data_IF_416664608458
#
_entry.id   IF_416664608458
#
_cell.length_a   1.000
_cell.length_b   1.000
_cell.length_c   1.000
_cell.angle_alpha   90.00
_cell.angle_beta   90.00
_cell.angle_gamma   90.00
#
_symmetry.space_group_name_H-M   'P 1'
#
loop_
_entity.id
_entity.type
_entity.pdbx_description
1 polymer ?
#
# COMPACT_ATOMS: atom_id res chain seq x y z
N UNK A 1 16.65 54.08 -19.41
CA UNK A 1 15.59 53.15 -18.59
C UNK A 1 15.42 51.71 -18.73
N UNK A 2 15.69 51.22 -17.39
CA UNK A 2 16.60 49.80 -17.96
C UNK A 2 15.18 49.24 -17.19
N UNK A 3 14.39 48.03 -17.74
CA UNK A 3 13.14 47.31 -17.18
C UNK A 3 14.14 46.58 -16.52
N UNK A 4 14.17 46.31 -15.45
CA UNK A 4 14.76 45.15 -14.77
C UNK A 4 13.58 44.20 -14.47
N UNK A 5 13.55 42.99 -14.78
CA UNK A 5 12.66 41.90 -14.90
C UNK A 5 12.22 41.03 -13.22
N UNK A 6 11.16 41.43 -12.56
CA UNK A 6 10.56 41.29 -11.36
C UNK A 6 11.07 39.57 -11.40
N UNK A 7 11.71 39.47 -10.07
CA UNK A 7 12.27 38.40 -9.40
C UNK A 7 10.63 37.62 -8.71
N UNK A 8 10.11 36.68 -9.53
CA UNK A 8 8.45 36.66 -8.68
C UNK A 8 8.67 36.07 -7.58
N UNK A 9 8.83 35.83 -6.28
CA UNK A 9 9.07 35.56 -5.42
C UNK A 9 7.93 34.35 -5.04
N UNK A 10 8.53 33.18 -5.54
CA UNK A 10 7.80 31.74 -5.31
C UNK A 10 7.28 31.43 -4.34
N UNK A 11 6.02 31.24 -3.41
CA UNK A 11 5.33 31.20 -2.12
C UNK A 11 6.25 30.35 -1.70
N UNK A 12 6.93 30.58 -0.46
CA UNK A 12 7.60 29.90 0.65
C UNK A 12 7.15 28.46 1.05
N UNK A 13 5.48 28.80 1.20
CA UNK A 13 4.39 27.55 1.33
C UNK A 13 4.45 26.49 0.23
N UNK A 14 4.52 26.53 -0.94
CA UNK A 14 4.97 25.57 -2.39
C UNK A 14 6.37 24.63 -2.02
N UNK A 15 7.37 25.69 -1.84
CA UNK A 15 8.86 25.01 -1.58
C UNK A 15 8.93 24.50 -0.37
N UNK A 16 8.10 24.48 0.77
CA UNK A 16 8.10 23.76 2.48
C UNK A 16 7.21 22.82 1.89
N UNK A 17 6.38 22.23 1.45
CA UNK A 17 5.25 21.50 0.72
C UNK A 17 6.47 20.79 -0.45
N UNK A 18 7.01 20.79 -1.08
CA UNK A 18 8.13 19.79 -2.16
C UNK A 18 8.85 19.33 -1.48
N UNK A 19 10.05 20.36 -0.18
CA UNK A 19 10.78 19.74 0.20
C UNK A 19 10.03 18.56 1.27
N UNK A 20 9.21 18.65 1.67
CA UNK A 20 8.97 17.79 3.21
C UNK A 20 8.23 16.44 2.08
N UNK A 21 7.53 16.48 1.06
CA UNK A 21 7.47 15.39 -0.40
C UNK A 21 8.58 14.71 -0.33
N UNK A 22 10.20 15.09 -1.02
CA UNK A 22 11.11 14.91 -1.13
C UNK A 22 11.58 14.31 0.47
N UNK A 23 11.45 14.66 1.51
CA UNK A 23 11.92 14.03 2.27
C UNK A 23 11.39 12.61 2.67
N UNK A 24 9.79 12.48 2.52
CA UNK A 24 9.17 11.77 2.55
C UNK A 24 9.25 10.43 1.56
N UNK A 25 9.60 11.03 0.32
CA UNK A 25 10.50 10.08 -0.77
C UNK A 25 11.53 9.17 -0.18
N UNK A 26 12.45 9.97 0.41
CA UNK A 26 13.84 9.68 0.72
C UNK A 26 13.91 8.88 1.78
N UNK A 27 12.86 9.45 2.87
CA UNK A 27 13.32 8.61 4.16
C UNK A 27 12.81 7.01 3.35
N UNK A 28 11.38 7.05 3.00
CA UNK A 28 10.97 5.00 2.73
C UNK A 28 12.45 5.06 2.00
N UNK A 29 12.93 5.36 0.94
CA UNK A 29 13.86 4.80 0.10
C UNK A 29 15.34 4.41 0.97
N UNK A 30 15.42 4.98 1.95
CA UNK A 30 16.59 4.75 2.87
C UNK A 30 16.39 3.89 3.94
N UNK A 31 14.57 4.17 4.54
CA UNK A 31 14.12 3.00 5.80
C UNK A 31 13.98 1.64 4.89
N UNK A 32 13.59 1.69 4.07
CA UNK A 32 13.37 0.11 3.10
C UNK A 32 14.72 -0.77 3.14
N UNK A 33 15.18 0.38 2.44
CA UNK A 33 17.08 -0.70 2.39
C UNK A 33 17.61 -1.31 3.82
N UNK A 34 16.94 -0.54 4.32
CA UNK A 34 17.25 -1.29 6.23
C UNK A 34 18.86 -0.94 6.36
N UNK A 35 18.83 -1.26 7.73
CA UNK A 35 20.21 -1.63 8.49
C UNK A 35 20.96 -0.20 9.07
N UNK A 36 22.09 -0.29 9.46
CA UNK A 36 22.58 0.55 10.66
C UNK A 36 22.62 2.13 10.06
N UNK A 37 23.27 1.97 8.88
CA UNK A 37 22.67 3.11 8.09
C UNK A 37 21.97 4.59 7.55
N UNK A 38 21.13 3.20 8.06
CA UNK A 38 19.70 4.25 7.65
C UNK A 38 19.51 5.76 9.00
N UNK A 39 20.13 6.44 8.33
CA UNK A 39 20.21 7.66 9.10
C UNK A 39 19.25 8.51 9.19
N UNK A 40 19.38 9.48 9.41
CA UNK A 40 18.54 10.95 9.15
C UNK A 40 19.11 12.19 8.54
N UNK A 41 20.78 11.83 8.56
CA UNK A 41 21.47 12.54 7.77
C UNK A 41 21.51 11.95 6.35
N UNK A 42 21.32 10.54 5.45
CA UNK A 42 21.15 9.64 5.11
C UNK A 42 20.00 10.08 4.18
N UNK A 43 18.73 10.31 4.65
CA UNK A 43 17.56 10.78 4.34
C UNK A 43 17.92 12.30 3.65
N UNK A 44 18.21 13.23 4.33
CA UNK A 44 18.33 14.59 4.08
C UNK A 44 19.24 14.96 3.07
N UNK A 45 20.74 14.22 3.13
CA UNK A 45 21.53 14.16 1.41
C UNK A 45 20.43 13.49 0.52
N UNK A 46 19.84 12.51 0.78
CA UNK A 46 18.75 11.70 -0.39
C UNK A 46 18.00 12.77 -0.78
N UNK A 47 17.23 13.60 -0.16
CA UNK A 47 16.00 14.47 -0.42
C UNK A 47 16.86 15.57 -0.77
N UNK A 48 18.32 16.14 -1.19
CA UNK A 48 18.96 17.28 -1.28
C UNK A 48 18.27 18.05 -0.13
N UNK A 49 17.83 18.37 1.00
CA UNK A 49 17.89 19.40 1.92
C UNK A 49 18.90 19.32 2.88
N UNK A 50 18.74 20.07 3.31
CA UNK A 50 19.59 20.75 4.64
C UNK A 50 19.16 19.56 5.94
N UNK A 51 19.66 19.27 7.10
CA UNK A 51 19.73 18.48 8.13
C UNK A 51 18.70 19.33 8.75
N UNK A 52 19.06 20.54 9.17
CA UNK A 52 18.19 21.07 9.24
C UNK A 52 16.64 21.42 9.28
N UNK A 53 16.30 21.70 8.13
CA UNK A 53 15.23 21.20 7.10
C UNK A 53 14.81 20.25 7.47
N UNK A 54 15.02 19.00 7.47
CA UNK A 54 14.56 17.57 7.70
C UNK A 54 13.82 17.79 9.06
N UNK A 55 14.78 18.41 10.50
CA UNK A 55 14.68 18.50 11.52
C UNK A 55 13.27 19.69 11.88
N UNK A 56 12.73 20.69 11.16
CA UNK A 56 12.00 21.54 10.89
C UNK A 56 10.51 20.72 10.82
N UNK A 57 11.08 19.80 9.81
CA UNK A 57 9.44 18.86 9.66
C UNK A 57 8.75 18.31 9.99
N UNK A 58 10.48 17.27 10.47
CA UNK A 58 9.96 16.33 11.29
C UNK A 58 11.44 16.45 13.01
N UNK A 59 10.91 16.70 13.70
CA UNK A 59 11.60 16.75 14.95
C UNK A 59 12.10 15.72 15.37
N UNK A 60 11.71 14.08 15.14
CA UNK A 60 11.96 13.18 15.96
C UNK A 60 11.88 12.11 15.00
N UNK A 61 12.65 11.15 14.72
CA UNK A 61 12.94 9.96 13.89
C UNK A 61 11.68 9.22 13.98
N UNK A 62 11.05 9.34 14.95
CA UNK A 62 9.24 8.77 15.38
C UNK A 62 8.36 9.19 14.00
N UNK A 63 8.08 10.53 14.57
CA UNK A 63 7.34 11.77 13.68
C UNK A 63 7.98 11.53 12.13
N UNK A 64 9.15 11.05 11.56
CA UNK A 64 9.20 10.75 10.46
C UNK A 64 9.09 9.45 10.05
N UNK A 65 8.68 8.13 10.78
CA UNK A 65 8.38 7.28 10.49
C UNK A 65 6.90 7.08 10.24
N UNK A 66 6.24 8.08 11.57
CA UNK A 66 4.51 7.98 11.50
C UNK A 66 4.39 8.78 10.03
N UNK A 67 5.09 9.89 9.45
CA UNK A 67 4.76 10.87 8.87
C UNK A 67 4.75 10.17 7.02
N UNK A 68 5.44 8.72 6.63
CA UNK A 68 6.03 7.89 5.85
C UNK A 68 4.98 6.83 5.81
N UNK A 69 4.94 6.65 6.81
CA UNK A 69 3.53 5.48 7.22
C UNK A 69 2.59 5.84 7.00
N UNK A 70 1.98 7.11 7.45
CA UNK A 70 0.38 7.57 6.63
C UNK A 70 0.60 7.60 5.59
N UNK A 71 1.31 8.28 4.80
CA UNK A 71 1.72 8.49 3.42
C UNK A 71 0.91 7.35 1.93
N UNK A 72 2.02 6.14 2.58
CA UNK A 72 2.08 4.83 2.34
C UNK A 72 0.66 4.85 2.53
N UNK A 73 0.01 4.73 3.72
CA UNK A 73 -1.57 4.02 3.55
C UNK A 73 -2.10 4.86 2.63
N UNK A 74 -2.39 6.06 2.73
CA UNK A 74 -3.08 7.48 1.95
C UNK A 74 -2.51 6.81 0.16
N UNK A 75 -1.59 6.65 -0.42
CA UNK A 75 -1.06 6.45 -1.61
C UNK A 75 -1.76 5.12 -1.88
N UNK A 76 -1.68 3.87 -0.99
CA UNK A 76 -2.57 2.61 -1.09
C UNK A 76 -4.42 2.78 -1.29
N UNK A 77 -4.76 3.90 -0.40
CA UNK A 77 -5.87 3.97 -0.71
C UNK A 77 -6.56 4.58 -1.68
N UNK A 78 -5.60 5.41 -2.02
CA UNK A 78 -5.69 6.45 -3.50
C UNK A 78 -5.92 5.42 -4.70
N UNK A 79 -4.52 4.35 -4.33
CA UNK A 79 -4.30 3.58 -5.57
C UNK A 79 -5.93 2.58 -5.62
N UNK A 80 -6.47 2.46 -4.50
CA UNK A 80 -7.97 1.33 -4.47
C UNK A 80 -9.20 2.19 -5.49
N UNK A 81 -9.30 3.71 -5.20
CA UNK A 81 -10.04 4.70 -5.88
C UNK A 81 -9.78 4.66 -7.52
N UNK A 82 -8.13 4.88 -8.05
CA UNK A 82 -7.98 5.08 -9.50
C UNK A 82 -8.05 3.65 -10.08
N UNK A 83 -7.99 2.05 -9.25
CA UNK A 83 -8.19 1.07 -9.89
C UNK A 83 -9.67 1.15 -10.08
N UNK A 84 -10.90 1.23 -9.43
CA UNK A 84 -12.05 1.45 -9.96
C UNK A 84 -12.52 1.54 -11.05
N UNK A 85 -12.07 2.53 -11.23
CA UNK A 85 -12.61 3.33 -12.67
C UNK A 85 -11.47 3.18 -14.23
N UNK A 86 -10.61 1.67 -14.04
CA UNK A 86 -9.94 1.46 -14.79
C UNK A 86 -9.27 0.71 -15.70
N UNK A 87 -10.18 -0.28 -14.52
CA UNK A 87 -9.36 -2.12 -15.30
C UNK A 87 -11.18 -3.02 -14.70
N UNK A 88 -10.92 -3.79 -14.50
CA UNK A 88 -11.71 -4.94 -14.33
C UNK A 88 -11.88 -5.52 -12.85
N UNK A 89 -13.39 -5.48 -12.07
CA UNK A 89 -12.79 -5.65 -10.67
C UNK A 89 -12.15 -6.89 -10.15
N UNK A 90 -12.04 -7.83 -10.85
CA UNK A 90 -11.00 -8.89 -9.59
C UNK A 90 -9.62 -8.05 -10.10
N UNK A 91 -9.29 -7.63 -11.37
CA UNK A 91 -7.97 -7.50 -11.77
C UNK A 91 -7.44 -6.44 -10.71
N UNK A 92 -9.17 -5.26 -10.51
CA UNK A 92 -8.69 -4.18 -9.65
C UNK A 92 -8.08 -4.60 -8.37
N UNK A 93 -9.18 -5.44 -7.86
CA UNK A 93 -8.67 -6.33 -6.04
C UNK A 93 -6.93 -7.18 -6.24
N UNK A 94 -7.00 -7.61 -7.56
CA UNK A 94 -5.47 -7.93 -7.33
C UNK A 94 -4.11 -7.35 -7.69
N UNK A 95 -4.18 -6.21 -8.57
CA UNK A 95 -3.35 -5.27 -8.32
C UNK A 95 -3.33 -4.57 -7.03
N UNK A 96 -4.13 -3.91 -5.99
CA UNK A 96 -4.34 -3.74 -5.33
C UNK A 96 -3.59 -4.35 -4.03
N UNK A 97 -4.12 -5.87 -4.08
CA UNK A 97 -3.27 -6.84 -2.86
C UNK A 97 -1.89 -6.73 -3.36
N UNK A 98 -1.41 -7.07 -4.46
CA UNK A 98 -0.28 -7.21 -5.14
C UNK A 98 0.69 -5.88 -4.37
N UNK A 99 -0.03 -4.53 -4.39
CA UNK A 99 0.64 -3.36 -3.99
C UNK A 99 0.25 -2.95 -2.38
N UNK A 100 -0.56 -3.96 -2.21
CA UNK A 100 -0.26 -4.78 -0.40
C UNK A 100 1.41 -5.22 0.05
N UNK A 101 1.01 -6.11 -0.85
CA UNK A 101 2.63 -6.65 -0.52
C UNK A 101 3.86 -5.60 -0.71
N UNK A 102 3.95 -4.77 -1.48
CA UNK A 102 5.24 -3.56 -1.26
C UNK A 102 5.13 -2.53 -0.27
N UNK A 103 3.41 -2.67 0.32
CA UNK A 103 3.41 -1.47 1.19
C UNK A 103 4.04 -1.98 2.53
N UNK A 104 3.68 -3.28 2.43
CA UNK A 104 4.32 -4.43 3.79
C UNK A 104 5.59 -4.59 3.78
N UNK A 105 6.55 -4.50 2.64
CA UNK A 105 7.87 -4.57 2.61
C UNK A 105 8.94 -3.49 2.97
N UNK A 106 8.20 -1.89 3.10
CA UNK A 106 8.01 -0.88 3.68
C UNK A 106 7.97 -0.95 4.66
N UNK A 107 6.95 -1.51 5.40
CA UNK A 107 6.83 -1.19 6.77
C UNK A 107 7.93 -2.33 7.46
N UNK A 108 8.08 -3.28 6.88
CA UNK A 108 8.75 -4.35 7.23
C UNK A 108 10.59 -3.43 7.48
N UNK A 109 10.68 -3.36 6.27
CA UNK A 109 12.05 -2.46 6.49
C UNK A 109 12.18 -1.26 7.11
N UNK A 110 11.18 -0.32 7.12
CA UNK A 110 11.22 1.03 8.36
C UNK A 110 11.56 0.21 9.76
N UNK A 111 10.89 -0.73 10.16
CA UNK A 111 10.58 -1.23 11.30
C UNK A 111 11.78 -2.05 11.91
N UNK A 112 12.63 -2.64 11.52
CA UNK A 112 13.70 -3.12 10.96
C UNK A 112 14.93 -1.72 11.34
N UNK A 113 14.95 -0.63 10.36
CA UNK A 113 15.76 -0.27 9.99
C UNK A 113 15.69 0.86 11.59
N UNK A 114 14.75 1.17 12.29
CA UNK A 114 14.45 1.76 13.05
C UNK A 114 14.92 1.64 14.94
N UNK A 115 14.79 0.24 14.59
CA UNK A 115 15.06 -0.75 15.98
C UNK A 115 14.24 -0.68 16.80
N UNK A 116 12.86 0.33 16.70
CA UNK A 116 12.12 0.41 17.88
C UNK A 116 11.41 -0.61 17.65
N UNK A 117 10.65 -0.71 19.16
CA UNK A 117 9.61 -1.83 19.60
C UNK A 117 8.72 -1.91 17.78
N UNK A 118 8.49 -3.50 17.52
CA UNK A 118 7.31 -3.52 16.37
C UNK A 118 6.27 -3.03 16.71
N UNK A 119 5.79 -1.72 17.43
CA UNK A 119 4.75 -1.50 17.24
C UNK A 119 4.80 0.00 17.17
N UNK A 120 3.96 0.01 16.11
CA UNK A 120 3.65 1.59 16.02
C UNK A 120 2.41 2.06 16.87
N UNK A 121 2.17 2.97 17.37
CA UNK A 121 1.40 3.47 18.18
C UNK A 121 -0.15 2.33 18.39
N UNK A 122 -0.93 2.59 18.98
CA UNK A 122 -2.02 1.76 18.88
C UNK A 122 -3.08 2.58 17.56
N UNK A 123 -3.17 3.60 17.79
CA UNK A 123 -3.62 4.51 16.96
C UNK A 123 -3.09 5.15 15.61
N UNK A 124 -2.24 4.62 15.31
CA UNK A 124 -1.40 4.56 13.84
C UNK A 124 -1.82 3.19 13.35
N UNK A 125 -1.49 2.47 14.33
CA UNK A 125 -2.34 0.37 13.20
C UNK A 125 -3.79 0.68 13.61
N UNK A 126 -4.75 1.48 14.50
CA UNK A 126 -5.98 1.37 14.19
C UNK A 126 -6.76 2.70 12.88
N UNK A 127 -5.92 3.70 12.84
CA UNK A 127 -5.70 4.42 12.00
C UNK A 127 -5.56 3.43 10.36
N UNK A 128 -4.03 2.78 10.24
CA UNK A 128 -4.28 1.77 8.75
C UNK A 128 -5.01 0.76 8.54
N UNK A 129 -5.74 0.16 9.54
CA UNK A 129 -6.66 -1.10 9.95
C UNK A 129 -7.75 -0.42 8.67
N UNK A 130 -8.70 0.58 9.81
CA UNK A 130 -9.99 1.58 9.23
C UNK A 130 -9.89 1.74 7.93
N UNK A 131 -8.35 2.33 7.24
CA UNK A 131 -8.55 3.13 6.06
C UNK A 131 -8.02 1.71 5.29
N UNK A 132 -7.49 0.72 5.23
CA UNK A 132 -7.16 -0.36 4.00
C UNK A 132 -8.09 -1.27 4.29
N UNK A 133 -8.86 -1.30 5.14
CA UNK A 133 -9.96 -2.23 5.01
C UNK A 133 -10.93 -2.16 4.34
N UNK A 134 -11.40 -0.27 4.67
CA UNK A 134 -12.55 0.02 3.70
C UNK A 134 -11.84 -0.37 2.39
N UNK A 135 -10.50 0.49 2.05
CA UNK A 135 -10.50 0.50 0.23
C UNK A 135 -10.01 -0.70 0.11
N UNK A 136 -9.63 -2.05 0.35
CA UNK A 136 -10.07 -3.27 -0.13
C UNK A 136 -11.77 -3.67 -0.14
N UNK A 137 -12.66 -3.07 0.96
CA UNK A 137 -13.90 -3.86 0.92
C UNK A 137 -14.50 -3.05 -0.15
N UNK A 138 -14.13 -1.79 -0.80
CA UNK A 138 -14.90 -1.02 -1.84
C UNK A 138 -14.46 -2.15 -2.81
N UNK A 139 -13.16 -2.02 -3.16
CA UNK A 139 -12.89 -2.76 -4.77
C UNK A 139 -13.22 -4.31 -4.73
N UNK A 140 -13.38 -5.58 -3.66
CA UNK A 140 -14.25 -6.44 -3.34
C UNK A 140 -15.99 -6.58 -3.59
N UNK A 141 -15.94 -5.28 -2.99
CA UNK A 141 -17.98 -5.45 -3.50
C UNK A 141 -17.93 -5.08 -4.80
N UNK A 142 -17.21 -4.32 -5.28
CA UNK A 142 -17.48 -3.95 -6.61
C UNK A 142 -17.16 -5.36 -7.64
N UNK A 143 -16.50 -6.24 -7.07
CA UNK A 143 -15.85 -7.47 -7.70
C UNK A 143 -17.04 -8.88 -7.75
N UNK A 144 -17.43 -8.32 -6.05
CA UNK A 144 -18.42 -9.62 -6.03
C UNK A 144 -19.88 -9.17 -6.54
N UNK A 145 -20.00 -7.85 -6.79
CA UNK A 145 -21.44 -7.41 -7.45
C UNK A 145 -21.47 -7.82 -9.32
N UNK A 146 -19.75 -7.50 -9.64
CA UNK A 146 -19.69 -8.37 -10.81
C UNK A 146 -19.76 -9.55 -11.29
N UNK A 147 -20.37 -10.56 -9.97
CA UNK A 147 -20.09 -11.71 -10.41
C UNK A 147 -19.06 -12.29 -10.10
N UNK A 148 -17.81 -11.71 -10.08
CA UNK A 148 -16.04 -12.37 -10.73
C UNK A 148 -15.59 -13.43 -9.34
N UNK A 149 -16.43 -12.41 -8.25
CA UNK A 149 -16.31 -13.26 -7.14
C UNK A 149 -16.81 -13.38 -5.84
N UNK A 150 -17.05 -14.56 -4.72
CA UNK A 150 -17.70 -15.07 -3.76
C UNK A 150 -17.94 -13.63 -2.71
N UNK A 151 -19.12 -13.56 -2.56
CA UNK A 151 -19.75 -12.52 -1.76
C UNK A 151 -19.57 -12.49 -0.50
N UNK A 152 -19.22 -13.97 0.06
CA UNK A 152 -18.99 -14.39 1.78
C UNK A 152 -18.18 -13.90 2.64
N UNK A 153 -17.13 -13.21 1.68
CA UNK A 153 -15.63 -12.62 1.99
C UNK A 153 -15.77 -11.06 3.03
N UNK A 154 -15.28 -11.25 3.91
CA UNK A 154 -15.00 -10.31 5.15
C UNK A 154 -13.97 -9.64 4.52
N UNK A 155 -14.25 -8.06 3.88
CA UNK A 155 -13.35 -6.95 3.97
C UNK A 155 -11.92 -7.34 4.69
N UNK A 156 -11.97 -7.22 6.14
CA UNK A 156 -11.32 -7.16 7.45
C UNK A 156 -10.23 -8.74 6.98
N UNK A 157 -10.91 -10.10 6.85
CA UNK A 157 -10.50 -11.12 7.04
C UNK A 157 -9.55 -10.94 5.87
N UNK A 158 -9.78 -10.35 4.49
CA UNK A 158 -9.29 -10.16 3.15
C UNK A 158 -7.93 -9.78 3.68
N UNK A 159 -7.76 -8.81 4.51
CA UNK A 159 -6.57 -7.98 4.86
C UNK A 159 -5.78 -8.28 5.57
N UNK A 160 -6.70 -9.25 6.55
CA UNK A 160 -5.45 -10.21 7.49
C UNK A 160 -5.03 -11.25 7.09
N UNK A 161 -5.38 -11.54 6.19
CA UNK A 161 -4.87 -12.57 5.28
C UNK A 161 -3.39 -12.35 4.91
N UNK A 162 -3.93 -10.91 3.81
CA UNK A 162 -2.45 -10.44 3.24
C UNK A 162 -1.64 -10.03 3.82
N UNK A 163 -1.88 -9.49 5.04
CA UNK A 163 -1.09 -9.46 6.82
C UNK A 163 -0.37 -10.53 6.59
N UNK A 164 -1.04 -11.21 7.14
CA UNK A 164 -0.63 -12.75 7.71
C UNK A 164 0.22 -13.41 6.57
N UNK A 165 -0.15 -13.48 5.65
CA UNK A 165 0.86 -13.86 4.34
C UNK A 165 1.98 -13.17 4.15
N UNK A 166 2.50 -11.99 4.58
CA UNK A 166 3.64 -11.07 4.09
C UNK A 166 4.37 -11.87 5.58
N UNK A 167 3.95 -11.64 7.09
CA UNK A 167 4.83 -12.19 7.92
C UNK A 167 4.73 -13.51 8.63
N UNK A 168 3.91 -14.20 7.26
CA UNK A 168 4.39 -15.83 7.69
C UNK A 168 6.22 -16.16 7.16
N UNK A 169 6.04 -15.30 6.19
CA UNK A 169 7.33 -15.09 5.11
C UNK A 169 8.69 -14.70 5.56
N UNK A 170 9.72 -15.10 5.97
CA UNK A 170 10.98 -14.32 5.98
C UNK A 170 12.37 -14.67 4.91
N UNK A 171 13.64 -13.97 4.87
CA UNK A 171 14.09 -14.09 3.86
C UNK A 171 14.37 -12.88 2.70
N UNK A 172 15.23 -12.89 2.01
CA UNK A 172 15.35 -11.52 0.84
C UNK A 172 14.27 -12.59 -0.44
N UNK A 173 13.76 -13.07 -0.95
CA UNK A 173 13.00 -13.79 -1.58
C UNK A 173 10.96 -13.85 -1.18
N UNK A 174 10.77 -13.17 -0.01
CA UNK A 174 9.57 -13.40 0.30
C UNK A 174 8.67 -12.93 -0.03
N UNK A 175 8.63 -11.62 -0.72
CA UNK A 175 7.78 -10.77 -1.51
C UNK A 175 7.13 -11.68 -2.85
N UNK A 176 8.51 -12.01 -3.52
CA UNK A 176 7.94 -12.74 -4.80
C UNK A 176 7.15 -14.41 -4.41
N UNK A 177 7.04 -14.97 -3.18
CA UNK A 177 6.39 -16.39 -3.06
C UNK A 177 4.99 -15.19 -2.71
N UNK A 178 4.90 -14.69 -1.59
CA UNK A 178 3.83 -13.91 -1.23
C UNK A 178 3.04 -13.46 -2.74
N UNK A 179 3.50 -12.72 -3.13
CA UNK A 179 3.00 -12.56 -4.87
C UNK A 179 2.06 -13.42 -5.55
N UNK A 180 2.91 -14.80 -5.64
CA UNK A 180 2.19 -15.92 -5.86
C UNK A 180 1.24 -16.25 -5.27
N UNK A 181 1.36 -16.36 -3.39
CA UNK A 181 0.02 -16.85 -3.29
C UNK A 181 -0.84 -15.57 -3.22
N UNK A 182 -0.83 -14.60 -3.29
CA UNK A 182 -2.21 -13.42 -3.72
C UNK A 182 -2.78 -13.95 -5.05
N UNK A 183 -2.05 -14.20 -6.28
CA UNK A 183 -2.79 -14.78 -7.27
C UNK A 183 -3.59 -16.52 -7.38
N UNK A 184 -2.75 -16.91 -6.20
CA UNK A 184 -3.62 -18.16 -5.67
C UNK A 184 -5.07 -17.85 -4.79
N UNK A 185 -4.60 -17.26 -4.09
CA UNK A 185 -5.49 -16.60 -2.89
C UNK A 185 -6.57 -15.85 -3.88
N UNK A 186 -6.19 -15.22 -4.61
CA UNK A 186 -7.48 -14.63 -5.56
C UNK A 186 -8.16 -15.49 -6.60
N UNK A 187 -7.40 -16.55 -7.13
CA UNK A 187 -7.99 -17.13 -7.84
C UNK A 187 -8.88 -18.08 -7.21
N UNK A 188 -9.16 -18.52 -5.73
CA UNK A 188 -9.34 -19.28 -4.80
C UNK A 188 -11.01 -18.04 -4.83
N UNK A 189 -10.82 -16.98 -4.81
CA UNK A 189 -11.92 -16.53 -4.24
C UNK A 189 -13.26 -16.37 -5.78
N UNK A 190 -12.63 -16.67 -7.17
CA UNK A 190 -13.12 -16.25 -7.82
C UNK A 190 -14.44 -17.67 -8.18
N UNK A 191 -15.58 -16.59 -8.45
CA UNK A 191 -16.82 -17.89 -8.83
C UNK A 191 -16.96 -18.95 -10.14
N UNK A 192 -16.49 -20.26 -9.19
CA UNK A 192 -16.58 -20.73 -10.07
C UNK A 192 -18.29 -21.29 -11.00
N UNK A 193 -17.98 -21.17 -11.81
CA UNK A 193 -19.54 -21.37 -13.28
C UNK A 193 -20.04 -22.52 -12.29
N UNK A 194 -20.96 -22.76 -12.11
CA UNK A 194 -22.16 -23.56 -11.37
C UNK A 194 -22.26 -24.63 -12.64
N UNK A 195 -21.07 -25.91 -11.97
CA UNK A 195 -21.13 -26.79 -12.57
C UNK A 195 -22.74 -27.81 -12.40
N UNK A 196 -23.57 -27.39 -11.96
CA UNK A 196 -25.29 -27.93 -11.85
C UNK A 196 -25.85 -27.18 -13.16
N UNK A 197 -25.93 -26.80 -13.62
CA UNK A 197 -26.81 -26.17 -14.93
C UNK A 197 -25.91 -27.18 -16.15
N UNK A 198 -24.67 -27.02 -16.44
CA UNK A 198 -24.17 -27.84 -17.70
C UNK A 198 -25.02 -29.70 -17.06
N UNK A 199 -24.88 -30.52 -16.32
CA UNK A 199 -25.00 -31.90 -15.74
C UNK A 199 -26.87 -31.53 -16.02
N UNK A 200 -27.62 -30.76 -15.47
CA UNK A 200 -28.95 -30.77 -15.69
C UNK A 200 -29.24 -30.75 -17.79
N UNK A 201 -28.52 -29.56 -18.20
CA UNK A 201 -28.65 -29.79 -19.60
C UNK A 201 -28.31 -30.44 -20.85
N UNK A 202 -27.20 -31.69 -19.77
CA UNK A 202 -26.53 -32.96 -20.48
C UNK A 202 -27.25 -34.01 -20.14
N UNK A 203 -28.22 -34.17 -19.41
CA UNK A 203 -29.09 -35.00 -19.15
C UNK A 203 -30.48 -34.98 -19.87
N UNK A 204 -30.67 -33.75 -19.81
CA UNK A 204 -32.24 -33.61 -20.82
C UNK A 204 -31.57 -33.41 -22.56
N UNK A 205 -30.63 -33.92 -22.44
CA UNK A 205 -29.79 -33.72 -24.05
C UNK A 205 -30.31 -35.51 -24.19
N UNK A 206 -30.24 -36.21 -23.17
CA UNK A 206 -30.23 -37.85 -22.93
C UNK A 206 -31.13 -38.24 -22.96
N UNK A 207 -32.28 -38.39 -22.41
CA UNK A 207 -33.92 -38.53 -22.45
C UNK A 207 -34.32 -39.14 -23.77
N UNK A 208 -34.82 -40.39 -24.13
CA UNK A 208 -34.87 -41.07 -25.54
C UNK A 208 -36.22 -39.99 -25.98
#
# INVERSE_FOLDING_TARGET
>A
MTHQPAIEKRKPRADAIRNRERVLEAAKAVFSQGGPEASLEAVARRAGVGIGTLYRHFPTREALYEAVYRREVEQLVELAKHLETKIAPVEALRHWLRAGVEFMATKKGMAAALAMAAHGSPELVAYSLDRLTRAVGELLQRAAAAGEVRADIDPEDLFRALVGMCYAHDGTAWQAKVLRLVDVFIDGLRRQPDKRHDRQACDAARAP
#
